data_IF_597789661590
#
_entry.id   IF_597789661590
#
_cell.length_a   1.000
_cell.length_b   1.000
_cell.length_c   1.000
_cell.angle_alpha   90.00
_cell.angle_beta   90.00
_cell.angle_gamma   90.00
#
_symmetry.space_group_name_H-M   'P 1'
#
loop_
_entity.id
_entity.type
_entity.pdbx_description
1 polymer ?
#
# COMPACT_ATOMS: atom_id res chain seq x y z
N UNK A 1 8.36 -1.72 -69.34
CA UNK A 1 7.28 -2.62 -68.27
C UNK A 1 6.79 -2.92 -67.09
N UNK A 2 5.89 -2.85 -66.73
CA UNK A 2 5.20 -2.64 -65.44
C UNK A 2 4.88 -3.87 -64.91
N UNK A 3 4.77 -4.64 -63.92
CA UNK A 3 4.03 -5.69 -63.21
C UNK A 3 3.94 -5.45 -61.39
N UNK A 4 2.61 -4.24 -61.71
CA UNK A 4 1.90 -4.24 -60.68
C UNK A 4 0.61 -5.82 -60.28
N UNK A 5 0.87 -6.33 -58.92
CA UNK A 5 -0.11 -7.13 -58.84
C UNK A 5 -0.53 -6.65 -57.15
N UNK A 6 -1.29 -5.99 -57.12
CA UNK A 6 -1.77 -5.56 -55.96
C UNK A 6 -2.76 -6.95 -55.78
N UNK A 7 -2.42 -7.03 -54.17
CA UNK A 7 -3.39 -8.86 -53.76
C UNK A 7 -4.32 -7.83 -52.58
N UNK A 8 -5.50 -8.26 -53.34
CA UNK A 8 -6.92 -7.25 -52.33
C UNK A 8 -6.97 -8.64 -51.33
N UNK A 9 -6.92 -8.14 -50.02
CA UNK A 9 -7.35 -9.15 -49.15
C UNK A 9 -8.36 -8.62 -48.39
N UNK A 10 -9.78 -8.97 -48.40
CA UNK A 10 -10.74 -8.88 -47.69
C UNK A 10 -11.25 -9.45 -46.52
N UNK A 11 -10.79 -8.74 -46.03
CA UNK A 11 -11.56 -9.26 -44.05
C UNK A 11 -12.53 -8.83 -44.25
N UNK A 12 -13.56 -9.75 -44.37
CA UNK A 12 -15.36 -9.91 -44.02
C UNK A 12 -15.52 -8.96 -42.39
N UNK A 13 -15.90 -8.21 -41.92
CA UNK A 13 -16.14 -8.34 -40.98
C UNK A 13 -17.58 -8.89 -40.21
N UNK A 14 -17.03 -9.42 -39.29
CA UNK A 14 -18.46 -10.30 -38.39
C UNK A 14 -17.42 -10.12 -37.17
N UNK A 15 -18.19 -9.30 -36.58
CA UNK A 15 -18.06 -8.82 -35.04
C UNK A 15 -19.58 -9.35 -34.99
N UNK A 16 -19.29 -9.90 -35.07
CA UNK A 16 -20.91 -10.38 -33.82
C UNK A 16 -20.56 -9.94 -32.47
N UNK A 17 -21.61 -9.29 -32.13
CA UNK A 17 -22.20 -8.18 -30.70
C UNK A 17 -22.45 -9.35 -29.17
N UNK A 18 -20.62 -9.66 -29.10
CA UNK A 18 -21.17 -10.46 -27.66
C UNK A 18 -21.35 -9.59 -26.59
N UNK A 19 -23.03 -9.30 -26.14
CA UNK A 19 -23.54 -8.47 -24.80
C UNK A 19 -23.05 -9.34 -24.00
N UNK A 20 -21.68 -9.27 -23.20
CA UNK A 20 -21.04 -9.50 -22.25
C UNK A 20 -21.48 -8.68 -21.31
N UNK A 21 -22.91 -8.42 -20.57
CA UNK A 21 -23.60 -8.03 -19.81
C UNK A 21 -24.03 -8.45 -18.56
N UNK A 22 -23.50 -7.86 -17.27
CA UNK A 22 -25.30 -7.97 -16.29
C UNK A 22 -25.14 -9.50 -15.43
N UNK A 23 -24.14 -10.39 -16.18
CA UNK A 23 -24.47 -12.12 -14.72
C UNK A 23 -23.06 -11.34 -13.66
N UNK A 24 -22.05 -10.74 -14.15
CA UNK A 24 -20.62 -11.22 -13.23
C UNK A 24 -20.98 -9.95 -11.71
N UNK A 25 -21.72 -8.74 -11.79
CA UNK A 25 -22.10 -8.51 -10.28
C UNK A 25 -23.21 -9.07 -9.95
N UNK A 26 -23.89 -9.81 -10.53
CA UNK A 26 -25.04 -11.17 -9.05
C UNK A 26 -24.20 -12.02 -8.90
N UNK A 27 -23.31 -12.73 -9.15
CA UNK A 27 -22.27 -13.25 -8.64
C UNK A 27 -21.61 -12.89 -7.47
N UNK A 28 -21.03 -11.85 -7.45
CA UNK A 28 -20.38 -11.51 -6.52
C UNK A 28 -20.88 -11.44 -5.27
N UNK A 29 -22.69 -10.52 -5.55
CA UNK A 29 -23.53 -10.25 -4.11
C UNK A 29 -23.81 -12.04 -3.74
N UNK A 30 -24.05 -12.74 -4.61
CA UNK A 30 -24.86 -13.79 -4.16
C UNK A 30 -23.65 -15.07 -3.31
N UNK A 31 -22.44 -14.14 -3.69
CA UNK A 31 -21.10 -15.12 -2.96
C UNK A 31 -20.88 -14.42 -1.58
N UNK A 32 -21.23 -13.35 -1.23
CA UNK A 32 -20.86 -12.53 -0.17
C UNK A 32 -22.17 -13.12 1.19
N UNK A 33 -23.15 -13.48 0.83
CA UNK A 33 -24.60 -13.59 1.43
C UNK A 33 -24.09 -15.22 1.33
N UNK A 34 -23.38 -15.67 1.07
CA UNK A 34 -23.26 -17.35 1.51
C UNK A 34 -21.96 -17.49 2.42
N UNK A 35 -21.40 -16.38 2.56
CA UNK A 35 -19.77 -16.54 3.80
C UNK A 35 -20.66 -16.75 5.07
N UNK A 36 -19.54 -17.11 5.92
CA UNK A 36 -19.52 -17.41 7.11
C UNK A 36 -19.27 -16.17 8.02
N UNK A 37 -19.72 -15.00 7.55
CA UNK A 37 -19.68 -13.89 8.39
C UNK A 37 -20.19 -13.41 10.03
N UNK A 38 -19.72 -12.70 10.49
CA UNK A 38 -19.98 -12.75 11.89
C UNK A 38 -21.83 -12.06 12.00
N UNK A 39 -22.28 -12.61 12.21
CA UNK A 39 -24.17 -12.17 12.19
C UNK A 39 -24.41 -10.93 12.44
N UNK A 40 -23.84 -10.32 14.02
CA UNK A 40 -23.59 -9.39 14.25
C UNK A 40 -23.35 -7.78 13.50
N UNK A 41 -22.02 -8.05 12.23
CA UNK A 41 -21.48 -7.37 12.04
C UNK A 41 -22.02 -7.06 10.50
N UNK A 42 -22.83 -8.06 10.07
CA UNK A 42 -23.51 -8.29 9.12
C UNK A 42 -24.91 -7.38 8.97
N UNK A 43 -25.23 -7.74 10.03
CA UNK A 43 -26.68 -6.62 10.54
C UNK A 43 -26.37 -5.19 11.00
N UNK A 44 -25.20 -4.80 11.11
CA UNK A 44 -24.35 -3.77 11.17
C UNK A 44 -23.72 -2.87 9.92
N UNK A 45 -24.00 -3.21 8.76
CA UNK A 45 -23.84 -2.96 7.75
C UNK A 45 -23.60 -1.31 7.18
N UNK A 46 -25.17 -1.24 7.62
CA UNK A 46 -26.07 0.25 6.86
C UNK A 46 -25.29 1.19 8.32
N UNK A 47 -24.91 0.62 9.68
CA UNK A 47 -24.26 1.74 10.38
C UNK A 47 -23.04 1.92 10.70
N UNK A 48 -21.95 0.81 9.87
CA UNK A 48 -20.27 0.71 9.22
C UNK A 48 -20.22 1.66 8.46
N UNK A 49 -21.40 1.80 7.01
CA UNK A 49 -21.21 2.50 6.04
C UNK A 49 -21.67 3.94 6.44
N UNK A 50 -22.53 4.48 7.64
CA UNK A 50 -22.30 5.51 7.97
C UNK A 50 -21.42 6.14 8.71
N UNK A 51 -20.63 5.46 9.12
CA UNK A 51 -19.12 5.74 9.45
C UNK A 51 -18.05 6.27 8.77
N UNK A 52 -18.22 5.50 7.65
CA UNK A 52 -16.63 5.28 6.22
C UNK A 52 -17.27 6.52 5.73
N UNK A 53 -18.67 6.94 5.71
CA UNK A 53 -19.66 8.22 4.21
C UNK A 53 -19.05 9.43 5.31
N UNK A 54 -19.00 9.01 6.68
CA UNK A 54 -18.60 10.09 7.55
C UNK A 54 -17.52 10.56 7.19
N UNK A 55 -16.28 9.57 7.52
CA UNK A 55 -14.99 9.49 7.26
C UNK A 55 -14.49 10.05 6.01
N UNK A 56 -15.63 10.00 4.56
CA UNK A 56 -15.26 10.15 3.46
C UNK A 56 -15.53 11.92 3.01
N UNK A 57 -16.57 12.11 3.92
CA UNK A 57 -16.61 13.52 3.79
C UNK A 57 -16.10 14.46 4.14
N UNK A 58 -15.41 14.63 5.13
CA UNK A 58 -14.43 15.02 6.15
C UNK A 58 -13.07 14.56 6.26
N UNK A 59 -12.19 14.04 4.52
CA UNK A 59 -10.78 13.76 4.63
C UNK A 59 -9.86 14.75 5.33
N UNK A 60 -9.07 14.31 5.80
CA UNK A 60 -7.74 14.66 6.03
C UNK A 60 -6.27 14.22 5.90
N UNK A 61 -5.31 14.81 5.04
CA UNK A 61 -3.97 14.15 4.84
C UNK A 61 -3.07 14.23 6.20
N UNK A 62 -2.11 13.34 5.69
CA UNK A 62 -1.04 13.15 6.45
C UNK A 62 -0.46 13.79 7.76
N UNK A 63 -0.84 13.87 9.05
CA UNK A 63 -0.54 14.08 10.13
C UNK A 63 -1.60 15.50 10.55
N UNK A 64 -2.36 15.64 9.68
CA UNK A 64 -3.50 16.29 9.93
C UNK A 64 -4.64 16.09 10.17
N UNK A 65 -5.00 14.47 10.85
CA UNK A 65 -5.91 13.78 10.72
C UNK A 65 -6.60 13.73 12.19
N UNK A 66 -7.12 15.17 12.59
CA UNK A 66 -7.25 15.50 13.85
C UNK A 66 -8.99 15.10 14.27
N UNK A 67 -9.45 15.04 13.50
CA UNK A 67 -11.04 15.24 13.13
C UNK A 67 -11.33 13.66 13.50
N UNK A 68 -10.55 12.84 12.17
CA UNK A 68 -10.39 11.40 12.37
C UNK A 68 -9.97 10.49 13.10
N UNK A 69 -9.18 11.19 13.57
CA UNK A 69 -8.44 10.72 15.00
C UNK A 69 -9.51 10.60 16.42
N UNK A 70 -10.23 12.05 16.63
CA UNK A 70 -11.35 12.38 17.49
C UNK A 70 -12.50 11.31 17.11
N UNK A 71 -13.00 11.07 16.09
CA UNK A 71 -13.89 10.47 15.69
C UNK A 71 -13.37 8.71 15.99
N UNK A 72 -12.73 8.30 15.10
CA UNK A 72 -12.07 7.01 16.25
C UNK A 72 -12.07 6.45 17.60
N UNK A 73 -11.47 8.14 18.52
CA UNK A 73 -11.26 8.14 19.87
C UNK A 73 -12.38 7.80 20.34
N UNK A 74 -13.57 8.47 19.89
CA UNK A 74 -15.02 8.55 20.50
C UNK A 74 -16.07 7.15 20.29
N UNK A 75 -15.66 7.16 19.13
CA UNK A 75 -15.98 5.19 18.57
C UNK A 75 -15.94 4.52 19.86
N UNK A 76 -14.41 4.15 20.07
CA UNK A 76 -13.47 3.65 20.59
C UNK A 76 -14.14 3.66 22.43
N UNK A 77 -14.17 4.75 23.02
CA UNK A 77 -14.48 4.91 24.27
C UNK A 77 -15.80 4.70 24.30
N UNK A 78 -17.30 4.64 23.91
CA UNK A 78 -18.31 4.40 23.33
C UNK A 78 -18.53 2.81 23.32
N UNK A 79 -17.79 1.85 22.94
CA UNK A 79 -17.53 0.85 23.00
C UNK A 79 -17.09 0.10 24.47
N UNK A 80 -16.06 1.03 25.29
CA UNK A 80 -16.45 0.56 26.76
C UNK A 80 -14.70 0.40 26.54
N UNK A 81 -13.88 0.67 25.31
CA UNK A 81 -12.47 0.41 24.99
C UNK A 81 -11.68 1.74 25.94
N UNK A 82 -10.26 0.65 26.45
CA UNK A 82 -9.02 2.19 26.92
C UNK A 82 -8.42 2.40 25.72
N UNK A 83 -8.50 3.34 25.64
CA UNK A 83 -7.93 4.27 24.68
C UNK A 83 -6.70 5.16 25.00
N UNK A 84 -5.37 5.41 23.59
CA UNK A 84 -4.59 6.10 23.68
C UNK A 84 -3.92 6.55 22.69
N UNK A 85 -4.13 8.01 22.60
CA UNK A 85 -3.80 8.74 21.21
C UNK A 85 -2.61 9.13 21.12
N UNK A 86 -1.70 10.22 20.41
CA UNK A 86 -0.89 10.97 20.35
C UNK A 86 0.59 10.07 19.07
N UNK A 87 0.80 8.90 19.19
CA UNK A 87 1.45 8.03 18.73
C UNK A 87 1.60 8.84 17.50
N UNK A 88 2.51 9.12 16.38
CA UNK A 88 2.53 9.92 15.36
C UNK A 88 1.78 11.00 15.23
N UNK A 89 1.55 11.78 15.95
CA UNK A 89 0.68 13.00 16.30
C UNK A 89 -0.94 12.44 16.17
N UNK A 90 -1.20 11.85 15.50
CA UNK A 90 -3.15 11.64 15.16
C UNK A 90 -3.49 10.26 15.80
N UNK A 91 -2.03 9.29 15.82
CA UNK A 91 -2.42 7.90 15.61
C UNK A 91 -3.69 7.40 16.82
N UNK A 92 -4.02 6.48 17.17
CA UNK A 92 -4.99 6.05 18.28
C UNK A 92 -4.39 4.77 18.31
N UNK A 93 -4.62 4.12 19.51
CA UNK A 93 -4.65 3.12 19.87
C UNK A 93 -5.70 1.98 20.95
N UNK A 94 -6.71 1.43 20.91
CA UNK A 94 -7.58 0.71 21.43
C UNK A 94 -7.05 -0.50 21.71
N UNK A 95 -7.77 -0.66 23.15
CA UNK A 95 -6.93 -2.01 24.10
C UNK A 95 -8.01 -2.98 24.42
N UNK A 96 -8.26 -3.88 23.76
CA UNK A 96 -9.44 -4.67 24.30
C UNK A 96 -8.26 -6.01 24.86
N UNK A 97 -9.28 -6.49 26.13
CA UNK A 97 -8.73 -7.47 27.04
C UNK A 97 -9.40 -8.36 26.54
N UNK A 98 -9.30 -9.92 26.63
CA UNK A 98 -10.14 -11.08 26.63
C UNK A 98 -10.49 -11.33 27.38
N UNK A 99 -11.67 -12.24 27.79
CA UNK A 99 -11.98 -12.79 29.32
C UNK A 99 -10.88 -13.88 29.78
N UNK A 100 -10.33 -15.13 28.83
CA UNK A 100 -9.94 -15.98 28.86
C UNK A 100 -8.32 -16.03 29.37
N UNK A 101 -7.61 -15.03 30.39
CA UNK A 101 -6.56 -14.38 31.20
C UNK A 101 -6.27 -15.87 32.15
N UNK A 102 -5.72 -17.49 31.59
CA UNK A 102 -5.01 -17.85 32.31
C UNK A 102 -3.34 -17.36 32.58
N UNK A 103 -3.66 -17.46 34.18
CA UNK A 103 -2.21 -18.02 34.55
C UNK A 103 -0.61 -17.29 33.53
N UNK A 104 -0.49 -15.84 33.73
CA UNK A 104 1.14 -15.74 33.02
C UNK A 104 0.76 -14.95 32.16
N UNK A 105 1.94 -15.04 31.13
CA UNK A 105 2.56 -13.84 29.89
C UNK A 105 1.23 -14.42 28.59
N UNK A 106 0.14 -13.47 28.62
CA UNK A 106 -0.68 -13.89 27.46
C UNK A 106 -0.80 -13.27 26.16
N UNK A 107 -1.08 -13.87 25.63
CA UNK A 107 -0.55 -13.47 24.49
C UNK A 107 -0.96 -12.63 23.36
N UNK A 108 -0.61 -11.52 22.17
CA UNK A 108 -1.02 -10.12 22.35
C UNK A 108 -0.97 -10.02 20.59
N UNK A 109 -1.97 -9.49 20.05
CA UNK A 109 -1.53 -9.01 18.40
C UNK A 109 -1.97 -7.74 18.45
N UNK A 110 -1.59 -7.04 17.29
CA UNK A 110 -2.17 -5.70 16.76
C UNK A 110 -2.81 -5.67 15.60
N UNK A 111 -3.91 -5.25 15.13
CA UNK A 111 -4.66 -5.22 14.15
C UNK A 111 -4.27 -3.29 13.59
N UNK A 112 -3.57 -3.01 12.44
CA UNK A 112 -3.94 -2.28 11.93
C UNK A 112 -4.75 -1.95 10.82
N UNK A 113 -5.28 -0.58 11.06
CA UNK A 113 -5.49 0.53 9.79
C UNK A 113 -5.19 1.56 9.63
N UNK A 114 -5.34 2.23 8.59
CA UNK A 114 -4.81 3.62 8.57
C UNK A 114 -5.72 4.55 8.43
N UNK A 115 -5.54 5.12 8.35
CA UNK A 115 -6.63 6.51 8.47
C UNK A 115 -6.19 8.17 7.70
N UNK A 116 -5.19 8.00 6.64
CA UNK A 116 -5.32 9.28 5.97
C UNK A 116 -5.93 9.33 4.80
N UNK A 117 -6.01 10.23 4.18
CA UNK A 117 -6.36 10.78 2.94
C UNK A 117 -5.24 11.33 1.87
N UNK A 118 -5.91 11.20 0.74
CA UNK A 118 -4.81 11.89 -0.20
C UNK A 118 -5.18 13.58 -0.95
N UNK A 119 -3.89 14.14 -1.03
CA UNK A 119 -4.39 15.41 -1.63
C UNK A 119 -4.61 15.63 -3.19
N UNK A 120 -6.01 15.55 -3.12
CA UNK A 120 -6.33 15.42 -4.50
C UNK A 120 -8.16 15.62 -4.67
N UNK A 121 -8.21 16.21 -5.61
CA UNK A 121 -9.44 16.90 -6.03
C UNK A 121 -10.65 15.49 -6.33
N UNK A 122 -11.36 15.14 -5.18
CA UNK A 122 -12.36 14.10 -6.01
C UNK A 122 -14.05 14.12 -7.32
N UNK A 123 -13.89 13.71 -7.76
CA UNK A 123 -14.90 13.65 -9.01
C UNK A 123 -16.49 12.57 -9.30
N UNK A 124 -16.56 12.20 -7.87
CA UNK A 124 -17.30 11.29 -7.81
C UNK A 124 -18.87 11.69 -8.33
N UNK A 125 -19.19 13.01 -7.51
CA UNK A 125 -20.41 13.11 -7.11
C UNK A 125 -21.33 12.61 -6.53
N UNK A 126 -20.99 12.09 -5.64
CA UNK A 126 -21.41 11.01 -4.60
C UNK A 126 -22.27 12.19 -3.08
N UNK A 127 -23.33 11.40 -2.48
CA UNK A 127 -24.18 12.08 -1.95
C UNK A 127 -23.27 12.56 -0.59
N UNK A 128 -22.17 11.59 -0.46
CA UNK A 128 -20.77 11.72 0.78
C UNK A 128 -19.64 12.17 0.14
N UNK A 129 -19.68 12.89 -0.86
CA UNK A 129 -18.18 13.45 -1.68
C UNK A 129 -17.28 14.24 -0.84
N UNK A 130 -16.34 14.08 -0.76
CA UNK A 130 -15.40 15.09 0.24
C UNK A 130 -16.08 17.10 0.17
N UNK A 131 -16.05 17.25 1.66
CA UNK A 131 -16.43 18.76 2.01
C UNK A 131 -15.15 19.13 1.81
N UNK A 132 -13.65 18.58 1.73
CA UNK A 132 -12.65 19.47 2.09
C UNK A 132 -12.19 19.74 0.29
N UNK A 133 -11.91 20.64 0.10
CA UNK A 133 -10.81 20.83 -1.39
C UNK A 133 -9.79 20.12 -1.51
N UNK A 134 -9.42 19.48 -2.63
CA UNK A 134 -8.29 18.83 -2.60
C UNK A 134 -8.20 18.04 -1.85
N UNK A 135 -8.82 17.00 -1.00
CA UNK A 135 -8.89 16.21 -0.50
C UNK A 135 -9.67 14.67 -0.65
N UNK A 136 -9.30 13.66 -0.47
CA UNK A 136 -10.16 12.38 -0.71
C UNK A 136 -9.52 11.27 -0.46
N UNK A 137 -10.59 10.58 0.42
CA UNK A 137 -10.29 9.29 0.32
C UNK A 137 -10.07 8.22 -0.93
N UNK A 138 -8.88 8.27 -1.69
CA UNK A 138 -9.30 7.48 -2.71
C UNK A 138 -8.03 5.92 -2.95
N UNK A 139 -7.89 5.74 -1.40
CA UNK A 139 -7.13 4.51 -1.48
C UNK A 139 -8.04 3.67 -0.40
N UNK A 140 -9.02 3.97 0.40
CA UNK A 140 -10.12 3.29 1.28
C UNK A 140 -9.86 3.12 2.44
N UNK A 141 -8.77 4.59 2.91
CA UNK A 141 -8.76 4.14 4.23
C UNK A 141 -9.90 4.57 5.18
N UNK A 142 -10.46 5.23 4.35
CA UNK A 142 -12.09 5.32 5.16
C UNK A 142 -12.72 4.26 5.75
N UNK A 143 -12.73 3.14 4.93
CA UNK A 143 -13.14 1.83 5.18
C UNK A 143 -12.11 0.54 6.22
N UNK A 144 -10.98 0.84 5.77
CA UNK A 144 -9.67 0.00 6.61
C UNK A 144 -9.99 0.47 8.06
N UNK A 145 -10.30 2.17 8.31
CA UNK A 145 -10.65 2.29 9.88
C UNK A 145 -12.07 1.64 10.17
N UNK A 146 -13.14 1.70 9.43
CA UNK A 146 -14.39 1.55 9.89
C UNK A 146 -14.29 0.06 9.99
N UNK A 147 -13.87 -0.73 9.31
CA UNK A 147 -13.63 -2.23 9.64
C UNK A 147 -13.19 -2.47 10.81
N UNK A 148 -11.68 -1.93 11.05
CA UNK A 148 -11.24 -2.02 12.36
C UNK A 148 -12.23 -1.95 13.45
N UNK A 149 -12.91 -0.48 13.63
CA UNK A 149 -13.77 0.30 14.36
C UNK A 149 -14.51 -0.68 14.55
N UNK A 150 -15.80 -1.42 13.48
CA UNK A 150 -16.52 -2.68 13.91
C UNK A 150 -15.87 -4.19 14.51
N UNK A 151 -15.17 -4.48 13.58
CA UNK A 151 -14.07 -5.18 14.73
C UNK A 151 -14.14 -5.18 16.00
N UNK A 152 -13.63 -3.74 16.36
CA UNK A 152 -13.21 -3.58 17.85
C UNK A 152 -14.46 -3.54 19.09
N UNK A 153 -15.50 -3.09 18.36
CA UNK A 153 -16.61 -3.10 18.74
C UNK A 153 -17.08 -4.52 19.20
N UNK A 154 -16.99 -5.34 18.17
CA UNK A 154 -17.81 -6.87 18.28
C UNK A 154 -17.02 -7.41 19.32
N UNK A 155 -15.47 -7.53 19.26
CA UNK A 155 -14.54 -7.72 20.49
C UNK A 155 -14.77 -7.28 21.54
N UNK A 156 -15.22 -5.90 21.97
CA UNK A 156 -15.16 -5.43 23.47
C UNK A 156 -16.45 -6.19 23.84
N UNK A 157 -17.47 -6.31 23.22
CA UNK A 157 -18.63 -6.88 23.66
C UNK A 157 -18.34 -8.43 24.16
N UNK A 158 -17.88 -9.26 23.15
CA UNK A 158 -17.97 -10.46 23.78
C UNK A 158 -16.89 -10.94 24.01
N UNK A 159 -15.02 -10.66 23.82
CA UNK A 159 -13.93 -10.79 24.90
C UNK A 159 -14.01 -12.57 24.66
N UNK A 160 -14.24 -13.53 23.47
CA UNK A 160 -14.47 -14.91 23.78
C UNK A 160 -12.86 -15.28 23.15
N UNK A 161 -11.63 -14.52 23.39
CA UNK A 161 -10.31 -14.59 23.71
C UNK A 161 -9.41 -14.68 24.66
N UNK A 162 -8.32 -15.24 24.42
CA UNK A 162 -7.05 -15.45 25.72
C UNK A 162 -6.42 -14.06 25.25
N UNK A 163 -5.51 -13.03 25.56
CA UNK A 163 -4.90 -12.36 25.92
C UNK A 163 -5.28 -10.93 25.25
N UNK A 164 -4.72 -9.73 25.07
CA UNK A 164 -4.68 -8.59 24.21
C UNK A 164 -4.76 -8.37 22.90
N UNK A 165 -5.99 -7.36 22.38
CA UNK A 165 -6.02 -7.21 21.23
C UNK A 165 -5.35 -5.62 21.26
N UNK A 166 -4.59 -4.79 20.33
CA UNK A 166 -4.47 -3.78 20.10
C UNK A 166 -4.89 -3.16 18.91
N UNK A 167 -6.01 -2.60 18.59
CA UNK A 167 -6.58 -1.90 17.48
C UNK A 167 -5.68 -0.38 17.22
N UNK A 168 -4.81 -0.95 16.21
CA UNK A 168 -4.00 0.51 15.76
C UNK A 168 -4.77 1.30 14.38
N UNK A 169 -5.02 2.63 14.70
CA UNK A 169 -5.16 3.43 13.84
C UNK A 169 -4.28 4.20 13.51
N UNK A 170 -3.50 3.92 12.34
CA UNK A 170 -1.91 4.66 11.77
C UNK A 170 -2.82 6.25 10.93
N UNK A 171 -1.85 7.41 11.58
CA UNK A 171 -1.73 8.33 10.17
C UNK A 171 -0.93 7.75 9.61
N UNK A 172 -1.43 9.05 8.49
CA UNK A 172 0.30 9.40 7.58
C UNK A 172 0.80 8.40 6.88
N UNK A 173 0.31 7.10 6.26
CA UNK A 173 0.73 6.29 5.06
C UNK A 173 1.01 6.62 4.24
N UNK A 174 0.38 7.55 3.42
CA UNK A 174 0.24 8.42 1.88
C UNK A 174 1.57 9.25 2.05
N UNK A 175 2.10 9.61 1.03
CA UNK A 175 2.79 10.39 0.60
C UNK A 175 4.29 9.94 1.25
N UNK A 176 5.10 9.27 1.84
CA UNK A 176 6.23 8.91 2.20
C UNK A 176 5.97 9.39 3.33
N UNK A 177 5.30 9.78 4.08
CA UNK A 177 5.28 10.45 5.56
C UNK A 177 5.58 9.59 6.69
N UNK A 178 5.47 8.47 5.88
CA UNK A 178 5.64 7.10 7.36
C UNK A 178 5.53 7.20 8.55
N UNK A 179 4.06 7.27 8.48
CA UNK A 179 3.18 7.00 9.85
C UNK A 179 3.28 6.07 11.05
N UNK A 180 3.53 4.73 10.26
CA UNK A 180 4.06 3.68 10.91
C UNK A 180 5.40 3.74 11.84
N UNK A 181 6.14 4.36 11.39
CA UNK A 181 7.34 4.42 11.61
C UNK A 181 7.53 5.64 12.77
N UNK A 182 6.92 6.48 12.27
CA UNK A 182 5.96 7.76 13.91
C UNK A 182 5.81 6.85 14.89
N UNK A 183 4.90 6.08 14.76
CA UNK A 183 3.98 5.65 15.75
C UNK A 183 4.90 4.56 16.48
N UNK A 184 6.00 3.90 15.54
CA UNK A 184 7.12 3.21 16.29
C UNK A 184 7.77 3.78 17.04
N UNK A 185 8.71 4.75 16.73
CA UNK A 185 9.54 5.74 17.38
C UNK A 185 9.14 6.88 18.38
N UNK A 186 7.90 6.53 18.40
CA UNK A 186 7.21 7.09 20.11
C UNK A 186 7.02 6.32 20.54
N UNK A 187 7.19 4.99 20.62
CA UNK A 187 7.10 3.64 21.92
C UNK A 187 6.06 2.93 21.30
N UNK A 188 5.37 2.83 20.27
CA UNK A 188 4.46 2.12 19.90
C UNK A 188 4.42 0.13 20.80
N UNK A 189 5.51 -0.11 20.24
CA UNK A 189 5.46 -1.56 20.91
C UNK A 189 6.69 -2.02 22.04
N UNK A 190 7.15 -0.65 22.66
CA UNK A 190 7.31 -0.25 23.97
C UNK A 190 6.66 -0.03 25.26
N UNK A 191 5.69 0.49 24.24
CA UNK A 191 4.10 0.68 25.40
C UNK A 191 3.06 -0.59 25.37
N UNK A 192 3.30 -0.52 24.06
CA UNK A 192 2.19 -2.08 23.82
C UNK A 192 3.09 -3.12 23.05
N UNK A 193 2.97 -3.69 24.09
CA UNK A 193 3.74 -5.32 23.84
C UNK A 193 2.42 -5.84 22.90
N UNK A 194 3.24 -6.36 21.66
CA UNK A 194 2.48 -7.44 20.71
C UNK A 194 3.22 -8.42 20.24
N UNK A 195 3.01 -9.41 20.01
CA UNK A 195 3.83 -10.69 19.89
C UNK A 195 3.09 -11.12 18.01
N UNK A 196 2.37 -10.13 17.57
CA UNK A 196 2.30 -10.00 16.01
C UNK A 196 1.35 -8.92 15.64
N UNK A 197 2.22 -8.54 14.60
CA UNK A 197 0.93 -7.30 14.17
C UNK A 197 0.31 -7.95 12.45
N UNK A 198 -0.98 -7.56 12.30
CA UNK A 198 -1.83 -7.31 11.04
C UNK A 198 -2.46 -6.22 10.60
N UNK A 199 -2.29 -5.85 9.24
CA UNK A 199 -2.91 -5.04 8.29
C UNK A 199 -3.61 -6.03 6.83
N UNK A 200 -4.67 -4.65 7.01
CA UNK A 200 -5.63 -4.96 5.53
C UNK A 200 -5.71 -3.88 4.90
N UNK A 201 -5.95 -4.26 3.64
CA UNK A 201 -6.07 -3.38 2.69
C UNK A 201 -7.41 -3.72 1.61
N UNK A 202 -7.80 -3.05 0.98
CA UNK A 202 -8.81 -3.19 0.03
C UNK A 202 -8.10 -3.18 -1.72
N UNK A 203 -8.78 -4.21 -2.28
CA UNK A 203 -7.30 -4.59 -3.44
C UNK A 203 -8.56 -4.32 -4.62
N UNK A 204 -8.68 -3.29 -5.58
CA UNK A 204 -9.12 -3.24 -6.58
C UNK A 204 -8.71 -4.44 -8.01
N UNK A 205 -9.32 -4.96 -8.60
CA UNK A 205 -8.67 -5.61 -9.77
C UNK A 205 -8.64 -7.28 -8.77
N UNK A 206 -9.19 -7.48 -7.53
CA UNK A 206 -9.27 -8.45 -6.89
C UNK A 206 -10.69 -8.37 -7.00
N UNK A 207 -11.72 -9.87 -7.07
CA UNK A 207 -13.19 -9.97 -6.87
C UNK A 207 -13.43 -9.79 -5.34
N UNK A 208 -14.69 -9.25 -5.45
CA UNK A 208 -15.24 -9.06 -3.95
C UNK A 208 -15.66 -9.99 -3.60
N UNK A 209 -15.35 -10.38 -1.95
CA UNK A 209 -15.80 -11.71 -1.31
C UNK A 209 -14.39 -12.68 -1.21
N UNK A 210 -12.82 -12.06 -2.32
CA UNK A 210 -11.98 -13.00 -2.00
C UNK A 210 -11.24 -11.97 -1.32
N UNK A 211 -10.09 -12.62 -0.72
CA UNK A 211 -8.67 -11.83 -0.11
C UNK A 211 -7.52 -13.32 -0.17
N UNK A 212 -6.04 -12.51 -0.01
CA UNK A 212 -5.07 -13.16 -0.04
C UNK A 212 -4.00 -12.65 0.70
N UNK A 213 -2.72 -13.29 1.57
CA UNK A 213 -2.12 -12.87 2.08
C UNK A 213 -0.75 -13.55 1.01
N UNK A 214 0.09 -12.48 0.65
CA UNK A 214 1.19 -13.03 0.27
C UNK A 214 2.18 -14.14 0.86
N UNK A 215 2.80 -14.87 0.65
CA UNK A 215 3.84 -15.50 1.35
C UNK A 215 5.30 -15.19 1.03
N UNK A 216 5.61 -14.16 1.94
CA UNK A 216 6.97 -13.67 1.98
C UNK A 216 6.53 -12.02 1.31
N UNK A 217 6.79 -11.56 0.08
CA UNK A 217 6.92 -10.02 -0.49
C UNK A 217 5.53 -10.03 -0.91
N UNK A 218 4.80 -9.09 -0.33
CA UNK A 218 3.30 -8.59 -0.91
C UNK A 218 3.31 -6.96 -1.59
N UNK A 219 4.12 -6.18 -1.45
CA UNK A 219 4.57 -4.89 -2.03
C UNK A 219 6.24 -4.58 -1.74
N UNK A 220 6.48 -3.63 -2.84
CA UNK A 220 7.39 -3.70 -3.03
C UNK A 220 8.21 -2.21 -1.73
N UNK A 221 9.37 -2.26 -1.73
CA UNK A 221 10.06 -0.74 -1.22
C UNK A 221 10.14 0.00 -2.24
N UNK A 222 9.77 1.41 -1.52
CA UNK A 222 10.54 2.65 -2.52
C UNK A 222 11.29 3.52 -2.36
N UNK A 223 11.94 4.03 -3.02
CA UNK A 223 13.34 4.99 -2.87
C UNK A 223 13.27 5.77 -4.28
N UNK A 224 13.51 6.75 -3.73
CA UNK A 224 13.80 8.23 -4.86
C UNK A 224 15.31 8.15 -5.02
N UNK A 225 16.13 8.33 -5.79
CA UNK A 225 17.22 8.83 -5.39
C UNK A 225 17.31 9.91 -6.79
N UNK A 226 18.45 10.84 -6.36
CA UNK A 226 19.12 12.03 -7.33
C UNK A 226 20.46 12.14 -7.21
N UNK A 227 20.92 12.44 -8.95
CA UNK A 227 21.95 12.32 -9.21
C UNK A 227 22.31 13.60 -9.49
N UNK A 228 23.63 14.15 -9.30
CA UNK A 228 23.98 15.47 -9.52
C UNK A 228 25.19 15.26 -10.44
N UNK A 229 25.24 15.72 -11.43
CA UNK A 229 26.17 15.31 -12.33
C UNK A 229 26.54 16.93 -12.70
N UNK A 230 28.03 16.95 -12.28
CA UNK A 230 29.01 18.03 -12.09
C UNK A 230 30.14 17.85 -13.37
N UNK A 231 30.09 18.32 -14.11
CA UNK A 231 31.09 19.21 -15.59
C UNK A 231 31.82 20.17 -15.13
N UNK A 232 32.46 20.55 -16.12
CA UNK A 232 32.92 21.86 -16.39
C UNK A 232 31.77 22.87 -17.61
N UNK A 233 31.31 23.63 -17.41
CA UNK A 233 30.24 24.66 -18.28
C UNK A 233 31.09 25.49 -19.52
N UNK A 234 30.66 26.21 -20.87
CA UNK A 234 31.22 26.60 -22.05
C UNK A 234 30.72 27.29 -23.01
N UNK A 235 31.56 27.67 -23.74
CA UNK A 235 30.84 28.01 -25.35
C UNK A 235 30.36 26.68 -26.00
N UNK A 236 29.12 26.47 -26.64
CA UNK A 236 28.57 25.33 -27.18
C UNK A 236 29.37 25.27 -28.44
N UNK A 237 30.15 26.08 -29.16
CA UNK A 237 31.16 26.31 -30.16
C UNK A 237 32.56 25.49 -29.77
N UNK A 238 33.34 25.34 -28.78
CA UNK A 238 33.99 24.88 -27.81
C UNK A 238 34.14 23.99 -27.31
N UNK A 239 33.24 22.88 -27.51
CA UNK A 239 33.18 21.37 -26.45
C UNK A 239 34.63 20.90 -26.38
N UNK A 240 35.28 20.92 -26.81
CA UNK A 240 36.38 20.64 -26.21
C UNK A 240 37.53 21.24 -25.11
N UNK A 241 37.05 22.69 -24.63
CA UNK A 241 37.12 23.26 -23.18
C UNK A 241 36.31 22.66 -22.58
N UNK A 242 35.29 21.81 -22.40
CA UNK A 242 34.26 21.62 -21.28
C UNK A 242 34.32 20.14 -20.89
N UNK A 243 34.11 20.11 -19.88
CA UNK A 243 33.28 18.94 -19.43
C UNK A 243 31.71 19.00 -19.81
N UNK A 244 31.14 18.08 -20.27
CA UNK A 244 29.53 18.21 -20.48
C UNK A 244 28.95 17.31 -20.00
N UNK A 245 28.10 17.62 -18.90
CA UNK A 245 26.68 17.22 -18.28
C UNK A 245 25.74 16.61 -18.75
N UNK A 246 25.71 17.19 -20.18
CA UNK A 246 24.44 16.87 -20.78
C UNK A 246 24.94 15.44 -21.66
N UNK A 247 25.85 15.30 -22.10
CA UNK A 247 26.92 14.39 -22.18
C UNK A 247 26.35 12.91 -21.68
N UNK A 248 26.84 13.39 -20.34
CA UNK A 248 27.63 12.45 -18.79
C UNK A 248 25.84 12.08 -18.88
N UNK A 249 24.91 13.01 -18.86
CA UNK A 249 24.01 12.24 -18.37
C UNK A 249 22.88 11.23 -19.23
N UNK A 250 23.21 11.69 -20.65
CA UNK A 250 22.49 10.92 -21.90
C UNK A 250 23.13 9.32 -21.40
N UNK A 251 24.80 9.51 -20.64
CA UNK A 251 25.42 8.11 -20.72
C UNK A 251 25.00 7.02 -19.68
N UNK A 252 24.74 8.03 -18.66
CA UNK A 252 24.31 7.52 -17.14
C UNK A 252 22.95 7.42 -16.82
N UNK A 253 22.18 7.67 -18.13
CA UNK A 253 20.43 7.34 -17.86
C UNK A 253 20.65 6.04 -18.93
N UNK A 254 21.74 5.75 -19.87
CA UNK A 254 21.99 4.51 -20.36
C UNK A 254 22.44 3.41 -19.91
N UNK A 255 23.31 3.51 -19.30
CA UNK A 255 23.81 2.90 -18.41
C UNK A 255 23.36 2.18 -17.11
N UNK A 256 22.33 3.06 -16.75
CA UNK A 256 21.43 2.59 -15.30
C UNK A 256 20.62 1.77 -15.52
N UNK A 257 20.00 1.60 -16.96
CA UNK A 257 19.04 0.51 -17.89
C UNK A 257 19.28 -0.72 -17.50
N UNK A 258 21.08 -0.68 -17.49
CA UNK A 258 21.92 -2.06 -17.68
C UNK A 258 21.89 -2.92 -15.87
N UNK A 259 21.12 -1.96 -15.24
CA UNK A 259 21.12 -2.52 -13.88
C UNK A 259 20.12 -3.67 -13.55
N UNK A 260 18.97 -3.48 -14.09
CA UNK A 260 17.98 -4.45 -14.34
C UNK A 260 18.33 -5.22 -15.24
N UNK A 261 18.49 -4.93 -16.02
CA UNK A 261 18.51 -5.88 -17.64
C UNK A 261 19.53 -6.96 -17.59
N UNK A 262 20.67 -7.11 -16.92
CA UNK A 262 21.68 -7.59 -16.93
C UNK A 262 22.32 -7.76 -15.35
N UNK A 263 22.17 -6.97 -14.55
CA UNK A 263 22.82 -7.37 -13.12
C UNK A 263 21.89 -7.96 -11.89
N UNK A 264 20.58 -7.98 -12.22
CA UNK A 264 19.71 -8.55 -11.52
C UNK A 264 18.99 -9.94 -12.08
N UNK A 265 19.01 -11.03 -10.61
CA UNK A 265 18.96 -12.37 -10.58
C UNK A 265 17.28 -12.53 -11.74
N UNK A 266 17.40 -13.43 -12.46
CA UNK A 266 16.56 -13.35 -13.28
C UNK A 266 14.93 -13.72 -12.04
N UNK A 267 15.07 -14.62 -11.18
CA UNK A 267 14.18 -14.65 -10.26
C UNK A 267 13.64 -13.36 -9.23
N UNK A 268 14.36 -12.50 -9.32
CA UNK A 268 13.89 -11.38 -8.93
C UNK A 268 13.44 -10.04 -9.45
N UNK A 269 12.98 -9.27 -8.57
CA UNK A 269 12.16 -8.05 -8.86
C UNK A 269 12.89 -6.63 -9.01
N UNK A 270 12.77 -6.04 -9.45
CA UNK A 270 13.42 -4.38 -9.48
C UNK A 270 12.74 -3.78 -10.32
N UNK A 271 12.49 -2.37 -10.56
CA UNK A 271 12.04 -1.46 -11.37
C UNK A 271 13.25 -0.24 -10.84
N UNK A 272 13.87 0.34 -12.08
CA UNK A 272 14.12 1.76 -11.59
C UNK A 272 13.79 2.70 -13.03
N UNK A 273 13.63 3.73 -12.44
CA UNK A 273 12.08 4.59 -13.54
C UNK A 273 13.05 5.89 -13.26
N UNK A 274 14.12 6.19 -14.25
CA UNK A 274 14.50 8.00 -14.53
C UNK A 274 13.22 8.84 -15.10
N UNK A 275 12.83 9.95 -13.76
CA UNK A 275 11.47 10.34 -14.11
C UNK A 275 11.73 11.67 -13.97
N UNK A 276 12.64 12.46 -14.26
CA UNK A 276 13.40 13.55 -13.93
C UNK A 276 15.07 13.97 -14.69
N UNK A 277 14.81 14.94 -15.67
CA UNK A 277 16.15 15.06 -16.23
C UNK A 277 16.20 16.87 -16.35
N UNK A 278 17.18 17.42 -16.02
CA UNK A 278 17.25 19.07 -15.71
C UNK A 278 18.27 19.18 -15.75
N UNK A 279 18.83 19.99 -17.58
CA UNK A 279 20.37 20.86 -17.46
C UNK A 279 20.29 21.72 -18.43
N UNK A 280 20.83 22.82 -18.61
CA UNK A 280 21.08 23.98 -19.09
C UNK A 280 19.57 25.12 -19.33
N UNK A 281 20.19 26.14 -19.48
CA UNK A 281 18.97 26.87 -20.03
C UNK A 281 19.16 27.89 -21.09
N UNK A 282 20.53 28.02 -21.92
CA UNK A 282 20.65 29.05 -23.18
C UNK A 282 21.04 27.78 -24.33
N UNK A 283 20.75 27.85 -25.65
CA UNK A 283 21.28 27.13 -26.65
C UNK A 283 22.57 26.77 -26.86
N UNK A 284 23.89 28.46 -26.56
CA UNK A 284 24.89 28.49 -27.31
C UNK A 284 25.53 28.22 -25.60
N UNK A 285 25.30 27.84 -24.65
CA UNK A 285 26.06 27.27 -23.41
C UNK A 285 25.72 26.36 -23.30
N UNK A 286 27.01 25.43 -22.73
CA UNK A 286 27.17 24.18 -22.31
C UNK A 286 26.81 24.19 -20.53
N UNK A 287 25.93 23.90 -20.11
CA UNK A 287 26.02 23.84 -18.63
C UNK A 287 27.19 23.10 -17.59
N UNK A 288 27.40 23.87 -16.54
CA UNK A 288 28.14 23.05 -15.35
C UNK A 288 27.56 21.49 -14.80
N UNK A 289 26.32 21.71 -15.16
CA UNK A 289 25.29 20.90 -13.97
C UNK A 289 24.29 20.37 -14.73
N UNK A 290 24.34 18.78 -14.70
CA UNK A 290 22.81 18.05 -14.82
C UNK A 290 22.17 17.84 -13.36
N UNK A 291 21.34 17.45 -13.36
CA UNK A 291 20.48 16.28 -12.75
C UNK A 291 19.39 15.27 -12.84
N UNK A 292 19.57 14.05 -12.36
CA UNK A 292 18.80 12.98 -13.17
C UNK A 292 17.83 12.55 -11.43
N UNK A 293 16.89 12.46 -11.99
CA UNK A 293 16.01 12.00 -10.69
C UNK A 293 15.42 10.68 -11.18
N UNK A 294 15.08 9.87 -10.03
CA UNK A 294 14.64 8.30 -10.21
C UNK A 294 14.01 7.52 -9.33
N UNK A 295 13.44 6.49 -9.43
CA UNK A 295 12.97 5.27 -8.16
C UNK A 295 13.28 4.56 -8.36
N UNK A 296 13.61 3.61 -7.36
CA UNK A 296 13.91 2.43 -7.30
C UNK A 296 12.83 2.12 -6.56
N UNK A 297 12.14 0.23 -6.99
CA UNK A 297 11.41 -0.50 -6.41
C UNK A 297 11.85 -1.84 -6.40
N UNK A 298 12.27 -2.25 -5.44
CA UNK A 298 12.81 -3.84 -5.02
C UNK A 298 11.64 -4.63 -3.92
N UNK A 299 11.92 -5.89 -4.32
CA UNK A 299 10.66 -6.91 -3.58
C UNK A 299 11.31 -7.86 -2.63
N UNK A 300 12.97 -6.79 -2.51
CA UNK A 300 13.67 -7.91 -0.85
C UNK A 300 14.77 -6.50 -0.61
N UNK A 301 15.08 -6.61 0.46
CA UNK A 301 15.70 -5.64 1.27
C UNK A 301 17.40 -6.07 0.62
N UNK A 302 17.93 -7.14 0.74
CA UNK A 302 19.29 -7.04 0.02
C UNK A 302 19.53 -6.60 -1.47
N UNK A 303 18.60 -6.87 -2.07
CA UNK A 303 18.36 -5.85 -3.71
C UNK A 303 18.14 -4.50 -3.57
N UNK A 304 17.62 -4.01 -2.54
CA UNK A 304 17.31 -2.74 -2.46
C UNK A 304 18.32 -1.99 -2.39
N UNK A 305 19.14 -2.25 -0.92
CA UNK A 305 20.39 -1.93 -0.73
C UNK A 305 21.65 -2.26 -1.73
N UNK A 306 21.77 -3.48 -1.96
CA UNK A 306 22.63 -3.61 -3.35
C UNK A 306 22.65 -2.54 -4.73
N UNK A 307 21.23 -2.55 -5.17
CA UNK A 307 20.30 -1.60 -6.23
C UNK A 307 21.23 -0.12 -5.89
N UNK A 308 20.94 1.09 -4.62
CA UNK A 308 21.20 1.82 -4.01
C UNK A 308 22.72 2.37 -4.63
N UNK A 309 23.05 1.27 -4.07
CA UNK A 309 25.23 0.82 -4.19
C UNK A 309 25.21 1.13 -5.65
N UNK A 310 24.75 0.57 -6.32
CA UNK A 310 25.19 0.23 -7.84
C UNK A 310 24.59 1.46 -8.54
N UNK A 311 23.60 2.20 -8.39
CA UNK A 311 22.83 3.18 -8.98
C UNK A 311 24.45 4.43 -9.17
N UNK A 312 24.28 4.30 -7.57
CA UNK A 312 25.67 5.48 -7.94
C UNK A 312 27.06 5.33 -8.02
N UNK A 313 27.46 3.99 -8.24
CA UNK A 313 28.84 3.30 -8.72
C UNK A 313 28.87 3.35 -10.33
N UNK A 314 27.92 2.86 -10.64
CA UNK A 314 27.35 3.10 -12.55
C UNK A 314 27.09 4.32 -12.88
N UNK A 315 26.69 5.54 -12.23
CA UNK A 315 26.31 6.62 -12.19
C UNK A 315 28.05 7.35 -12.44
N UNK A 316 28.78 6.69 -11.72
CA UNK A 316 29.75 7.45 -11.13
C UNK A 316 30.89 7.51 -12.32
N UNK A 317 30.91 5.64 -12.67
CA UNK A 317 31.75 5.64 -13.81
C UNK A 317 31.09 5.90 -15.52
N UNK A 318 30.05 5.95 -15.66
CA UNK A 318 29.56 6.67 -16.80
C UNK A 318 29.75 7.81 -16.82
N UNK A 319 29.74 8.74 -15.89
CA UNK A 319 30.04 10.28 -15.87
C UNK A 319 31.42 10.45 -16.16
N UNK A 320 32.36 9.60 -15.99
CA UNK A 320 33.44 10.01 -16.08
C UNK A 320 34.22 9.57 -17.12
N UNK A 321 33.51 8.97 -18.19
CA UNK A 321 33.63 9.25 -19.36
C UNK A 321 33.86 9.90 -20.26
N UNK A 322 33.12 11.37 -19.40
CA UNK A 322 32.70 12.55 -20.45
C UNK A 322 33.72 13.40 -19.58
N UNK A 323 34.43 13.26 -18.45
CA UNK A 323 35.21 13.71 -17.42
C UNK A 323 34.63 14.51 -16.38
N UNK A 324 33.13 13.95 -15.82
CA UNK A 324 32.23 14.96 -15.37
C UNK A 324 32.11 13.56 -13.71
N UNK A 325 31.78 14.26 -12.49
CA UNK A 325 31.94 13.83 -11.26
C UNK A 325 30.20 13.86 -11.09
N UNK A 326 30.26 12.57 -10.25
CA UNK A 326 28.62 12.15 -10.22
C UNK A 326 28.57 12.30 -8.19
N UNK A 327 27.46 12.73 -7.58
CA UNK A 327 26.84 12.93 -6.12
C UNK A 327 25.92 12.14 -6.38
N UNK A 328 25.39 11.34 -5.26
CA UNK A 328 23.87 10.92 -5.17
C UNK A 328 23.23 11.42 -3.84
N UNK A 329 22.12 12.04 -3.74
CA UNK A 329 21.20 12.46 -2.56
C UNK A 329 20.26 10.91 -2.92
N UNK A 330 19.92 10.04 -1.65
CA UNK A 330 18.90 9.09 -1.18
C UNK A 330 18.19 9.95 -0.47
N UNK A 331 16.71 9.69 -0.99
CA UNK A 331 15.48 9.70 0.09
C UNK A 331 14.70 8.45 0.19
N UNK A 332 14.74 7.79 1.30
CA UNK A 332 14.82 6.59 1.59
C UNK A 332 13.10 6.58 1.56
N UNK A 333 12.45 5.65 0.71
CA UNK A 333 10.85 5.49 1.34
C UNK A 333 10.58 4.41 1.82
N UNK A 334 9.46 3.81 1.87
CA UNK A 334 9.27 2.50 2.54
C UNK A 334 10.18 1.29 2.32
N UNK A 335 10.25 0.30 3.38
CA UNK A 335 10.82 -0.96 3.15
C UNK A 335 10.25 -1.76 2.08
N UNK A 336 10.25 -2.91 1.82
CA UNK A 336 9.66 -3.81 0.50
C UNK A 336 8.62 -4.54 2.19
N UNK A 337 6.93 -4.43 1.75
CA UNK A 337 6.45 -5.18 2.64
C UNK A 337 6.22 -6.66 2.66
N UNK A 338 7.02 -7.42 3.52
CA UNK A 338 7.07 -8.55 3.38
C UNK A 338 6.44 -9.53 4.49
N UNK A 339 5.67 -9.91 3.90
CA UNK A 339 4.70 -10.88 5.06
C UNK A 339 5.93 -11.94 5.64
N UNK A 340 5.48 -12.44 6.94
CA UNK A 340 6.10 -14.19 7.85
C UNK A 340 5.44 -14.83 6.84
N UNK A 341 6.19 -15.98 6.69
CA UNK A 341 5.38 -17.16 6.12
C UNK A 341 4.32 -17.75 6.98
N UNK A 342 4.75 -18.15 8.05
CA UNK A 342 4.04 -18.82 9.26
C UNK A 342 2.43 -18.10 9.21
N UNK A 343 2.69 -16.71 9.48
CA UNK A 343 1.68 -15.65 9.63
C UNK A 343 0.62 -15.80 8.39
N UNK A 344 1.27 -15.04 7.39
CA UNK A 344 1.05 -15.56 6.03
C UNK A 344 -0.17 -16.82 5.59
N UNK A 345 0.67 -18.40 5.98
CA UNK A 345 -0.36 -19.66 6.01
C UNK A 345 -1.53 -19.38 7.16
N UNK A 346 -1.41 -18.98 8.16
CA UNK A 346 -2.30 -18.40 9.18
C UNK A 346 -3.54 -17.93 8.84
N UNK A 347 -3.21 -16.76 8.02
CA UNK A 347 -4.29 -15.51 7.77
C UNK A 347 -5.25 -16.32 6.33
N UNK A 348 -4.35 -17.33 5.37
CA UNK A 348 -5.18 -17.84 4.24
C UNK A 348 -5.78 -19.06 4.94
N UNK A 349 -5.44 -19.26 6.17
CA UNK A 349 -6.39 -20.52 6.76
C UNK A 349 -7.73 -19.79 7.12
N UNK A 350 -7.69 -18.61 7.85
CA UNK A 350 -8.88 -18.07 8.29
C UNK A 350 -9.44 -16.92 7.33
N UNK A 351 -8.89 -16.88 6.19
CA UNK A 351 -9.57 -16.60 5.03
C UNK A 351 -10.41 -17.37 4.28
N UNK A 352 -9.75 -19.20 4.63
CA UNK A 352 -10.53 -19.89 3.53
C UNK A 352 -12.13 -20.47 5.07
N UNK A 353 -11.31 -20.29 5.95
CA UNK A 353 -12.11 -20.29 7.20
C UNK A 353 -13.74 -19.63 7.06
N UNK A 354 -13.78 -18.41 6.38
CA UNK A 354 -14.65 -17.34 6.56
C UNK A 354 -15.27 -17.54 5.32
N UNK A 355 -14.26 -16.78 4.19
CA UNK A 355 -14.90 -16.65 3.11
C UNK A 355 -15.08 -18.27 1.83
N UNK A 356 -14.85 -19.40 2.34
CA UNK A 356 -14.54 -20.75 2.20
C UNK A 356 -13.14 -20.89 1.15
N UNK A 357 -13.10 -22.04 0.58
CA UNK A 357 -11.62 -22.09 -0.29
C UNK A 357 -11.71 -21.20 -1.66
N UNK A 358 -12.85 -21.14 -1.83
CA UNK A 358 -12.82 -20.29 -3.38
C UNK A 358 -12.76 -18.78 -2.97
N UNK A 359 -12.98 -18.53 -1.86
CA UNK A 359 -12.48 -16.68 -1.21
C UNK A 359 -10.97 -16.67 -1.21
N UNK A 360 -10.75 -17.64 -0.94
CA UNK A 360 -9.27 -17.87 -0.87
C UNK A 360 -8.24 -17.24 -2.26
N UNK A 361 -7.26 -16.70 -2.80
CA UNK A 361 -7.41 -16.05 -3.91
C UNK A 361 -5.25 -16.62 -3.80
N UNK A 362 -4.36 -17.00 -4.97
CA UNK A 362 -3.29 -17.45 -4.35
C UNK A 362 -2.54 -17.12 -5.37
N UNK A 363 -3.26 -16.64 -6.55
CA UNK A 363 -2.34 -16.41 -8.14
C UNK A 363 -2.04 -15.18 -8.39
N UNK A 364 -3.17 -14.03 -7.59
CA UNK A 364 -2.74 -12.37 -7.58
C UNK A 364 -0.76 -12.29 -7.59
N UNK A 365 -0.29 -11.66 -8.58
CA UNK A 365 0.68 -11.35 -7.95
C UNK A 365 1.19 -9.90 -7.07
N UNK A 366 2.48 -10.32 -6.67
CA UNK A 366 3.07 -9.02 -5.41
C UNK A 366 2.86 -7.69 -6.23
N UNK A 367 2.57 -6.18 -5.43
CA UNK A 367 2.58 -4.87 -6.26
C UNK A 367 4.00 -4.25 -6.30
N UNK A 368 3.95 -3.40 -7.19
CA UNK A 368 5.12 -2.76 -7.19
C UNK A 368 4.93 -1.38 -6.12
N UNK A 369 3.58 -0.82 -5.84
CA UNK A 369 3.11 -0.18 -5.06
C UNK A 369 4.09 -0.69 -3.35
N UNK A 370 4.27 0.80 -2.85
CA UNK A 370 4.42 0.72 -1.41
C UNK A 370 3.77 0.86 -0.39
N UNK A 371 4.15 0.36 0.70
CA UNK A 371 3.16 0.28 1.89
C UNK A 371 3.85 0.56 3.65
N UNK A 372 3.67 1.46 4.21
CA UNK A 372 4.19 1.40 5.20
C UNK A 372 4.31 0.67 6.45
N UNK A 373 3.03 -0.25 6.55
CA UNK A 373 3.01 -1.25 7.57
C UNK A 373 4.49 -1.99 6.98
N UNK A 374 5.45 -2.05 6.59
CA UNK A 374 6.29 -2.87 5.93
C UNK A 374 7.14 -2.69 7.43
N UNK A 375 7.14 -1.34 7.71
CA UNK A 375 7.85 -1.13 9.47
C UNK A 375 7.49 -1.86 10.37
N UNK A 376 5.91 -2.12 10.20
CA UNK A 376 5.69 -2.60 11.76
C UNK A 376 5.97 -4.29 11.39
N UNK A 377 6.46 -4.65 10.20
CA UNK A 377 6.52 -6.67 9.65
C UNK A 377 7.96 -6.50 10.22
N UNK A 378 8.84 -5.45 10.29
CA UNK A 378 10.31 -5.43 10.27
C UNK A 378 10.55 -5.81 11.78
N UNK A 379 9.59 -5.10 12.26
CA UNK A 379 9.51 -5.35 14.15
C UNK A 379 8.92 -6.67 14.59
N UNK A 380 7.71 -6.90 14.17
CA UNK A 380 6.83 -7.80 14.75
C UNK A 380 6.84 -8.96 13.08
N UNK A 381 6.87 -9.94 13.79
CA UNK A 381 6.12 -11.21 12.71
C UNK A 381 4.40 -10.67 12.47
N UNK A 382 4.15 -11.21 11.40
CA UNK A 382 2.54 -11.00 11.08
C UNK A 382 2.52 -10.58 9.76
N UNK A 383 0.92 -10.09 8.99
CA UNK A 383 1.13 -10.47 7.90
C UNK A 383 0.00 -9.19 7.31
N UNK A 384 0.12 -8.99 5.46
CA UNK A 384 -0.37 -7.86 5.34
C UNK A 384 -1.40 -8.94 4.86
N UNK A 385 -2.82 -8.74 4.56
CA UNK A 385 -3.99 -9.10 3.84
C UNK A 385 -4.68 -7.92 2.78
N UNK A 386 -4.60 -8.70 1.44
CA UNK A 386 -5.29 -7.81 0.78
C UNK A 386 -7.10 -8.76 0.60
N UNK A 387 -8.24 -7.66 0.70
CA UNK A 387 -9.32 -7.86 0.56
C UNK A 387 -10.06 -7.34 -1.06
N UNK A 388 -10.63 -8.08 -1.95
CA UNK A 388 -10.86 -7.66 -2.74
C UNK A 388 -12.29 -6.58 -3.08
N UNK A 389 -11.65 -5.84 -3.46
CA UNK A 389 -12.75 -4.70 -3.92
C UNK A 389 -13.88 -4.62 -5.43
N UNK A 390 -13.24 -5.77 -5.96
CA UNK A 390 -14.24 -6.11 -6.79
C UNK A 390 -13.55 -5.80 -8.66
N UNK A 391 -13.92 -6.48 -9.45
CA UNK A 391 -12.96 -6.78 -10.99
C UNK A 391 -13.78 -5.39 -11.70
N UNK A 392 -14.56 -4.39 -10.75
CA UNK A 392 -14.98 -3.35 -11.51
C UNK A 392 -14.88 -2.18 -10.93
N UNK A 393 -14.39 -1.93 -9.73
CA UNK A 393 -13.78 -1.16 -8.78
C UNK A 393 -12.68 -0.31 -9.91
N UNK A 394 -12.96 1.24 -9.49
CA UNK A 394 -11.84 2.03 -9.37
C UNK A 394 -10.73 1.63 -9.40
N UNK A 395 -9.55 2.04 -9.82
CA UNK A 395 -8.04 2.07 -9.27
C UNK A 395 -7.93 2.84 -7.94
N UNK A 396 -6.98 2.44 -7.07
CA UNK A 396 -6.91 3.48 -5.98
C UNK A 396 -5.81 4.54 -6.23
N UNK A 397 -6.14 5.71 -5.89
CA UNK A 397 -5.53 7.22 -6.60
C UNK A 397 -6.51 7.49 -7.36
N UNK A 398 -7.66 6.76 -8.01
CA UNK A 398 -8.70 7.83 -9.00
C UNK A 398 -9.70 8.72 -8.24
N UNK A 399 -9.66 9.91 -9.09
CA UNK A 399 -10.55 10.80 -8.55
C UNK A 399 -12.27 9.89 -8.79
N UNK A 400 -12.45 9.37 -9.29
CA UNK A 400 -13.39 8.38 -9.36
C UNK A 400 -13.66 7.22 -8.46
N UNK A 401 -13.02 7.42 -7.42
CA UNK A 401 -12.37 5.39 -6.07
C UNK A 401 -13.76 5.81 -5.51
N UNK A 402 -14.57 4.95 -5.05
CA UNK A 402 -15.19 4.97 -3.97
C UNK A 402 -15.02 3.71 -3.35
N UNK A 403 -14.99 3.43 -2.23
CA UNK A 403 -14.96 2.21 -1.19
C UNK A 403 -16.14 1.40 -1.62
N UNK A 404 -15.83 -0.03 -1.86
CA UNK A 404 -17.37 -0.90 -1.52
C UNK A 404 -17.74 -1.03 -0.14
N UNK A 405 -18.88 -0.82 0.13
CA UNK A 405 -19.80 -0.86 1.72
C UNK A 405 -19.68 -2.19 1.76
N UNK A 406 -19.83 -3.24 0.99
CA UNK A 406 -20.12 -4.59 1.17
C UNK A 406 -18.85 -5.13 2.23
N UNK A 407 -17.89 -4.28 1.72
CA UNK A 407 -16.35 -4.84 2.51
C UNK A 407 -16.50 -4.68 3.63
N UNK A 408 -17.58 -3.91 4.61
CA UNK A 408 -17.29 -3.29 5.48
C UNK A 408 -17.64 -4.74 6.73
N UNK A 409 -18.59 -5.36 6.91
CA UNK A 409 -18.92 -6.49 7.53
C UNK A 409 -17.85 -7.76 7.34
N UNK A 410 -17.43 -7.82 6.14
CA UNK A 410 -16.28 -8.69 5.73
C UNK A 410 -15.25 -8.66 6.23
N UNK A 411 -14.58 -7.73 6.18
CA UNK A 411 -13.27 -7.38 6.36
C UNK A 411 -13.48 -7.39 8.31
N UNK A 412 -14.53 -6.97 9.03
CA UNK A 412 -14.53 -6.89 10.25
C UNK A 412 -14.66 -8.38 10.57
N UNK A 413 -15.34 -8.75 9.85
CA UNK A 413 -15.08 -10.38 10.42
C UNK A 413 -13.95 -10.90 10.05
N UNK A 414 -13.18 -10.92 8.93
CA UNK A 414 -12.08 -11.55 8.96
C UNK A 414 -10.75 -10.76 10.13
N UNK A 415 -11.27 -9.96 10.74
CA UNK A 415 -10.50 -9.33 11.74
C UNK A 415 -10.79 -9.82 13.02
N UNK A 416 -12.23 -10.06 13.74
CA UNK A 416 -13.20 -11.00 14.54
C UNK A 416 -11.92 -12.23 14.07
N UNK A 417 -12.23 -13.13 13.40
CA UNK A 417 -11.93 -14.71 13.05
C UNK A 417 -10.88 -15.01 13.02
N UNK A 418 -9.68 -13.95 12.83
CA UNK A 418 -8.15 -13.92 13.30
C UNK A 418 -7.89 -13.70 14.45
N UNK A 419 -8.66 -12.67 15.37
CA UNK A 419 -8.50 -12.70 16.81
C UNK A 419 -8.68 -14.04 17.45
N UNK A 420 -9.63 -14.16 17.44
CA UNK A 420 -10.34 -15.88 17.75
C UNK A 420 -9.66 -16.96 17.55
N UNK A 421 -9.37 -17.30 16.71
CA UNK A 421 -8.18 -17.91 15.72
C UNK A 421 -7.13 -17.95 16.96
N UNK A 422 -6.18 -16.80 16.17
CA UNK A 422 -4.71 -16.53 17.00
C UNK A 422 -4.79 -16.54 18.55
N UNK A 423 -5.67 -15.76 19.11
CA UNK A 423 -5.96 -15.78 20.39
C UNK A 423 -6.91 -17.01 21.20
N UNK A 424 -7.43 -18.12 20.70
CA UNK A 424 -7.56 -18.96 20.92
C UNK A 424 -7.20 -19.43 22.40
N UNK A 425 -8.10 -20.09 23.36
CA UNK A 425 -7.06 -20.89 24.74
C UNK A 425 -7.03 -22.41 24.03
N UNK A 426 -5.57 -22.41 24.68
CA UNK A 426 -4.93 -23.51 24.45
C UNK A 426 -5.68 -24.97 25.61
N UNK A 427 -6.83 -25.01 25.10
CA UNK A 427 -7.58 -26.22 25.95
C UNK A 427 -7.49 -27.27 24.83
N UNK A 428 -6.41 -28.01 24.94
CA UNK A 428 -5.91 -29.50 24.68
C UNK A 428 -6.50 -30.13 25.18
#
# INVERSE_FOLDING_TARGET
MPYSSVVHCALASDFANLTVTTQRGSDSFDRIAQMELVPELKDKKAEMASWRQHLHQFPEIAYEEEMTSNFVAEKLESFGIEVHRGLGKTGVVGVVQGRLNDDGVSPSIGLRADMDALPMEEKTNLPYASKHANRMHACGHDGHTTMLLGAAEYLARHRHFNGTVYCIFQPAEEGGNAGARSMIDDGLFDRFRMDSVWGMHNWPGLEAGRALAHIGPAMAGADIFILTIAGAGGHAAMPHQTKDPIVAAGMVTMALQTLVSRQLDPFDHAVISLTKLEAGSAFNVIPGIATIGGTLRTMKSTTRQEFLEKIESVAKAAASTAGCDVSMEIRPGYPPTINHEADALFARGVISDVLGKDGLDTDMTPAMGAEDFSYMLQEKEGAYIWLGAGMDSENLHSAQYDFNDDLLPLGASLWVRLVEAKLSSLTG
#
